data_IF_924127970309
#
_entry.id   IF_924127970309
#
_cell.length_a   1.000
_cell.length_b   1.000
_cell.length_c   1.000
_cell.angle_alpha   90.00
_cell.angle_beta   90.00
_cell.angle_gamma   90.00
#
_symmetry.space_group_name_H-M   'P 1'
#
loop_
_entity.id
_entity.type
_entity.pdbx_description
1 polymer ?
#
# COMPACT_ATOMS: atom_id res chain seq x y z
N UNK A 1 -0.45 -41.38 -19.04
CA UNK A 1 0.25 -40.03 -18.54
C UNK A 1 -0.50 -39.06 -17.76
N UNK A 2 -0.06 -38.96 -16.47
CA UNK A 2 -0.45 -38.13 -15.25
C UNK A 2 1.06 -37.18 -15.32
N UNK A 3 0.88 -35.86 -16.03
CA UNK A 3 2.13 -34.67 -15.55
C UNK A 3 1.96 -33.96 -16.45
N UNK A 4 1.35 -33.02 -16.63
CA UNK A 4 0.97 -31.33 -17.04
C UNK A 4 0.09 -30.64 -16.23
N UNK A 5 -0.37 -30.99 -14.94
CA UNK A 5 -0.81 -30.23 -14.31
C UNK A 5 -0.08 -29.99 -12.53
N UNK A 6 0.90 -28.85 -13.67
CA UNK A 6 1.69 -27.29 -12.78
C UNK A 6 1.64 -26.44 -13.97
N UNK A 7 0.68 -26.20 -14.46
CA UNK A 7 0.62 -24.89 -15.35
C UNK A 7 0.74 -23.86 -14.28
N UNK A 8 1.66 -23.34 -13.85
CA UNK A 8 2.45 -22.04 -13.90
C UNK A 8 1.22 -20.90 -12.55
N UNK A 9 1.29 -21.55 -11.63
CA UNK A 9 0.35 -20.72 -10.53
C UNK A 9 1.09 -21.02 -8.88
N UNK A 10 2.69 -20.31 -9.36
CA UNK A 10 3.53 -20.08 -8.16
C UNK A 10 4.70 -18.82 -8.68
N UNK A 11 3.70 -18.06 -9.25
CA UNK A 11 4.40 -16.31 -9.21
C UNK A 11 3.16 -15.12 -8.56
N UNK A 12 3.64 -14.42 -7.46
CA UNK A 12 2.75 -13.59 -6.87
C UNK A 12 2.03 -13.91 -6.08
N UNK A 13 2.19 -14.83 -5.01
CA UNK A 13 1.64 -14.13 -3.26
C UNK A 13 2.23 -13.25 -2.75
N UNK A 14 2.72 -11.99 -3.27
CA UNK A 14 3.34 -10.91 -2.77
C UNK A 14 2.18 -10.38 -1.93
N UNK A 15 2.48 -10.38 -0.55
CA UNK A 15 1.56 -9.36 -0.02
C UNK A 15 0.73 -8.06 0.00
N UNK A 16 0.02 -7.85 -1.28
CA UNK A 16 -0.16 -6.66 -1.88
C UNK A 16 -1.46 -6.51 -0.70
N UNK A 17 -1.41 -5.93 0.02
CA UNK A 17 -2.37 -5.38 1.35
C UNK A 17 -2.88 -3.84 0.44
N UNK A 18 -3.26 -4.20 -0.24
CA UNK A 18 -3.78 -2.78 -1.36
C UNK A 18 -5.08 -2.44 -0.30
N UNK A 19 -5.06 -1.51 1.00
CA UNK A 19 -6.35 -1.20 1.76
C UNK A 19 -6.74 0.18 1.05
N UNK A 20 -8.14 0.15 1.07
CA UNK A 20 -9.17 0.22 0.79
C UNK A 20 -9.31 1.98 1.39
N UNK A 21 -9.10 2.91 0.80
CA UNK A 21 -9.42 4.37 2.06
C UNK A 21 -10.85 4.92 2.16
N UNK A 22 -11.12 5.14 3.51
CA UNK A 22 -12.52 5.55 3.96
C UNK A 22 -12.82 7.11 3.12
N UNK A 23 -14.45 6.96 3.08
CA UNK A 23 -14.82 8.10 2.26
C UNK A 23 -14.59 9.45 2.79
N UNK A 24 -13.97 10.35 1.89
CA UNK A 24 -13.30 11.39 2.28
C UNK A 24 -12.05 11.68 2.84
N UNK A 25 -10.81 10.55 2.33
CA UNK A 25 -9.63 10.02 2.37
C UNK A 25 -9.18 9.64 0.80
N UNK A 26 -8.37 10.12 0.42
CA UNK A 26 -8.04 10.09 -1.34
C UNK A 26 -6.41 9.08 -0.95
N UNK A 27 -6.24 8.55 -2.12
CA UNK A 27 -4.09 7.81 -1.58
C UNK A 27 -3.35 8.73 -1.70
N UNK A 28 -2.52 8.96 -0.92
CA UNK A 28 -1.38 9.82 -1.09
C UNK A 28 -0.83 9.43 -2.32
N UNK A 29 0.38 10.52 -2.63
CA UNK A 29 1.92 10.49 -3.70
C UNK A 29 2.27 8.79 -3.34
N UNK A 30 2.58 8.05 -4.77
CA UNK A 30 3.14 6.92 -4.65
C UNK A 30 4.87 6.98 -4.18
N UNK A 31 5.39 6.31 -3.12
CA UNK A 31 7.03 6.54 -2.57
C UNK A 31 7.43 5.24 -2.73
N UNK A 32 8.25 5.57 -3.32
CA UNK A 32 9.15 4.26 -3.71
C UNK A 32 9.77 3.58 -2.54
N UNK A 33 9.97 4.23 -0.95
CA UNK A 33 10.78 3.53 -0.50
C UNK A 33 9.34 4.07 0.80
N UNK A 34 9.03 2.86 1.82
CA UNK A 34 8.48 3.16 2.73
C UNK A 34 8.92 3.95 3.79
N UNK A 35 10.63 4.58 4.33
CA UNK A 35 10.98 5.50 5.18
C UNK A 35 10.58 6.57 4.78
N UNK A 36 10.45 7.36 2.79
CA UNK A 36 9.71 8.24 2.58
C UNK A 36 8.18 8.72 2.71
N UNK A 37 7.40 7.47 2.50
CA UNK A 37 6.11 7.68 3.12
C UNK A 37 5.88 7.26 4.26
N UNK A 38 6.37 6.98 5.38
CA UNK A 38 6.33 7.04 6.67
C UNK A 38 6.61 8.41 7.16
N UNK A 39 8.06 9.31 6.77
CA UNK A 39 7.69 10.86 6.60
C UNK A 39 7.00 11.57 6.87
N UNK A 40 6.09 11.34 5.46
CA UNK A 40 4.99 12.26 5.65
C UNK A 40 3.61 11.82 5.36
N UNK A 41 3.68 10.62 5.59
CA UNK A 41 2.58 9.72 6.44
C UNK A 41 2.50 10.71 7.88
N UNK A 42 3.93 10.82 8.54
CA UNK A 42 3.91 11.10 9.77
C UNK A 42 3.57 12.58 10.28
N UNK A 43 3.65 13.26 8.91
CA UNK A 43 3.26 14.74 8.75
C UNK A 43 2.35 14.90 9.08
N UNK A 44 1.74 14.26 8.56
CA UNK A 44 0.17 14.24 7.90
C UNK A 44 -0.98 13.62 9.34
N UNK A 45 -0.54 13.00 9.88
CA UNK A 45 -0.80 12.51 11.08
C UNK A 45 -0.86 13.20 11.92
N UNK A 46 0.01 14.49 12.50
CA UNK A 46 0.53 15.79 13.07
C UNK A 46 -0.74 16.00 12.80
N UNK A 47 -1.45 16.48 11.26
CA UNK A 47 -2.00 17.62 10.82
C UNK A 47 -3.30 17.09 11.18
N UNK A 48 -3.77 15.96 11.25
CA UNK A 48 -5.05 15.26 11.55
C UNK A 48 -5.78 14.95 10.27
N UNK A 49 -4.95 14.66 8.98
CA UNK A 49 -5.03 14.70 7.96
C UNK A 49 -4.86 13.36 7.17
N UNK A 50 -4.39 12.15 8.06
CA UNK A 50 -4.20 10.88 8.00
C UNK A 50 -4.82 9.97 9.42
N UNK A 51 -5.63 8.86 9.08
CA UNK A 51 -5.62 7.89 10.01
C UNK A 51 -4.52 6.50 10.08
N UNK A 52 -3.69 6.65 8.99
CA UNK A 52 -3.00 5.52 8.84
C UNK A 52 -1.61 5.77 9.97
N UNK A 53 -1.51 4.88 10.41
CA UNK A 53 -0.37 4.08 11.31
C UNK A 53 0.88 3.96 10.79
N UNK A 54 0.48 3.30 9.53
CA UNK A 54 1.75 2.99 8.88
C UNK A 54 1.58 3.04 7.38
N UNK A 55 2.74 3.18 6.21
CA UNK A 55 2.20 3.11 5.13
C UNK A 55 1.90 1.88 4.11
N UNK A 56 1.39 1.60 3.33
CA UNK A 56 0.44 0.54 2.99
C UNK A 56 1.05 0.35 1.39
N UNK A 57 1.69 -1.18 1.32
CA UNK A 57 2.75 -1.71 0.24
C UNK A 57 1.59 -1.90 -0.80
N UNK A 58 1.90 -1.62 -1.82
CA UNK A 58 1.16 -2.00 -3.32
C UNK A 58 1.86 -2.86 -3.74
N UNK A 59 1.70 -2.91 -5.24
CA UNK A 59 2.93 -3.79 -5.93
C UNK A 59 4.25 -3.32 -6.22
N UNK A 60 4.26 -1.85 -6.07
CA UNK A 60 5.74 -1.57 -6.96
C UNK A 60 5.97 -0.15 -5.65
N UNK A 61 4.99 0.51 -5.12
CA UNK A 61 5.09 1.62 -4.42
C UNK A 61 4.54 1.56 -3.10
N UNK A 62 4.59 2.47 -2.13
CA UNK A 62 3.76 2.77 -0.80
C UNK A 62 3.22 3.64 -0.75
N UNK A 63 2.06 3.58 -0.08
CA UNK A 63 1.22 5.24 -0.34
C UNK A 63 0.25 5.08 1.51
N UNK A 64 -0.40 6.13 1.47
CA UNK A 64 -1.42 5.90 2.63
C UNK A 64 -2.52 6.81 2.30
N UNK A 65 -3.55 6.41 3.12
CA UNK A 65 -4.75 7.62 3.15
C UNK A 65 -4.97 9.04 3.52
N UNK A 66 -4.76 10.22 2.99
CA UNK A 66 -5.21 11.68 3.22
C UNK A 66 -5.98 12.01 2.73
N UNK A 67 -6.37 12.93 3.64
CA UNK A 67 -7.34 14.07 3.59
C UNK A 67 -7.32 15.46 3.03
N UNK A 68 -7.54 16.29 2.29
CA UNK A 68 -7.69 17.09 1.63
C UNK A 68 -7.34 18.30 2.82
#
# INVERSE_FOLDING_TARGET
MKRLLTLSLLVCISNTYAYICFPGYHYSQNYVFEAACDFDRMKDFFNKKTYNLECYQGWVYYYYCVKD
#
